data_IF_315433114579
#
_entry.id   IF_315433114579
#
_cell.length_a   1.000
_cell.length_b   1.000
_cell.length_c   1.000
_cell.angle_alpha   90.00
_cell.angle_beta   90.00
_cell.angle_gamma   90.00
#
_symmetry.space_group_name_H-M   'P 1'
#
loop_
_entity.id
_entity.type
_entity.pdbx_description
1 polymer ?
#
# COMPACT_ATOMS: atom_id res chain seq x y z
N UNK A 1 -59.98 -4.02 -29.88
CA UNK A 1 -59.17 -4.57 -28.53
C UNK A 1 -58.22 -5.49 -28.86
N UNK A 2 -57.58 -6.34 -29.86
CA UNK A 2 -56.78 -6.40 -30.38
C UNK A 2 -55.33 -5.79 -29.70
N UNK A 3 -55.58 -4.95 -30.90
CA UNK A 3 -53.57 -3.74 -30.94
C UNK A 3 -54.13 -3.27 -29.40
N UNK A 4 -55.10 -2.69 -28.77
CA UNK A 4 -54.65 -2.45 -27.37
C UNK A 4 -53.85 -3.59 -26.50
N UNK A 5 -54.50 -4.37 -26.13
CA UNK A 5 -53.82 -5.60 -25.60
C UNK A 5 -51.93 -6.31 -25.76
N UNK A 6 -51.98 -5.79 -27.43
CA UNK A 6 -50.16 -6.00 -27.93
C UNK A 6 -49.68 -4.54 -27.69
N UNK A 7 -49.80 -3.65 -27.29
CA UNK A 7 -49.46 -2.29 -26.80
C UNK A 7 -49.49 -2.50 -25.52
N UNK A 8 -49.99 -2.97 -24.58
CA UNK A 8 -49.99 -2.94 -23.14
C UNK A 8 -49.02 -4.50 -22.96
N UNK A 9 -48.38 -5.18 -23.84
CA UNK A 9 -48.14 -6.03 -23.63
C UNK A 9 -46.35 -5.67 -23.83
N UNK A 10 -46.11 -5.22 -25.00
CA UNK A 10 -45.03 -4.51 -25.32
C UNK A 10 -44.44 -3.65 -24.33
N UNK A 11 -45.49 -2.36 -23.68
CA UNK A 11 -45.25 -1.57 -22.54
C UNK A 11 -44.66 -2.55 -21.15
N UNK A 12 -45.62 -3.35 -20.91
CA UNK A 12 -45.19 -4.26 -19.88
C UNK A 12 -44.04 -4.52 -19.90
N UNK A 13 -43.28 -5.54 -20.55
CA UNK A 13 -42.22 -5.75 -20.87
C UNK A 13 -40.91 -5.24 -21.47
N UNK A 14 -40.94 -3.68 -21.61
CA UNK A 14 -39.67 -2.69 -21.70
C UNK A 14 -40.00 -2.18 -20.14
N UNK A 15 -41.07 -2.03 -19.19
CA UNK A 15 -40.86 -1.66 -18.29
C UNK A 15 -40.06 -2.84 -16.79
N UNK A 16 -40.54 -3.96 -17.45
CA UNK A 16 -39.81 -4.87 -16.42
C UNK A 16 -38.26 -5.31 -17.24
N UNK A 17 -37.97 -5.13 -18.49
CA UNK A 17 -36.30 -4.84 -18.70
C UNK A 17 -36.25 -3.76 -18.19
N UNK A 18 -36.50 -2.63 -18.03
CA UNK A 18 -35.77 -1.63 -17.36
C UNK A 18 -35.39 -1.27 -15.95
N UNK A 19 -36.71 -2.15 -15.12
CA UNK A 19 -36.49 -2.61 -13.97
C UNK A 19 -35.41 -3.68 -13.51
N UNK A 20 -35.13 -4.48 -14.14
CA UNK A 20 -33.56 -5.18 -14.23
C UNK A 20 -32.60 -5.01 -14.14
N UNK A 21 -32.64 -4.03 -15.58
CA UNK A 21 -31.04 -3.34 -15.78
C UNK A 21 -30.99 -2.06 -14.78
N UNK A 22 -31.89 -1.29 -13.95
CA UNK A 22 -31.61 -0.85 -12.95
C UNK A 22 -31.21 -1.17 -11.95
N UNK A 23 -31.80 -2.56 -11.12
CA UNK A 23 -31.18 -3.06 -10.50
C UNK A 23 -30.28 -3.79 -10.47
N UNK A 24 -29.46 -4.70 -11.50
CA UNK A 24 -28.42 -4.73 -11.76
C UNK A 24 -27.21 -3.83 -12.03
N UNK A 25 -27.39 -2.64 -12.51
CA UNK A 25 -26.60 -1.52 -12.67
C UNK A 25 -26.52 -0.82 -10.78
N UNK A 26 -27.43 -0.74 -10.03
CA UNK A 26 -27.12 -0.66 -8.60
C UNK A 26 -26.58 -1.65 -8.06
N UNK A 27 -26.60 -2.72 -8.15
CA UNK A 27 -25.49 -3.68 -7.55
C UNK A 27 -24.21 -4.01 -7.92
N UNK A 28 -24.02 -3.86 -9.00
CA UNK A 28 -22.57 -3.53 -9.98
C UNK A 28 -22.10 -2.36 -9.32
N UNK A 29 -22.55 -1.25 -9.13
CA UNK A 29 -22.01 -0.13 -8.43
C UNK A 29 -21.65 -0.44 -7.29
N UNK A 30 -22.61 -1.12 -6.64
CA UNK A 30 -22.20 -1.30 -5.16
C UNK A 30 -21.09 -2.17 -4.95
N UNK A 31 -21.06 -3.56 -5.16
CA UNK A 31 -19.62 -4.08 -5.69
C UNK A 31 -18.82 -3.52 -5.97
N UNK A 32 -18.58 -2.39 -6.92
CA UNK A 32 -17.54 -1.70 -7.27
C UNK A 32 -16.87 -1.01 -6.16
N UNK A 33 -17.91 -0.08 -5.22
CA UNK A 33 -17.64 0.39 -3.97
C UNK A 33 -16.79 -0.23 -3.11
N UNK A 34 -17.35 -1.01 -2.67
CA UNK A 34 -17.18 -2.43 -2.07
C UNK A 34 -15.21 -2.70 -1.79
N UNK A 35 -15.23 -3.02 -3.84
CA UNK A 35 -13.77 -3.85 -3.62
C UNK A 35 -13.28 -2.28 -3.51
N UNK A 36 -13.21 -1.11 -3.69
CA UNK A 36 -12.59 0.23 -4.00
C UNK A 36 -12.21 0.85 -2.44
N UNK A 37 -13.04 0.09 -1.41
CA UNK A 37 -12.58 0.43 0.21
C UNK A 37 -11.71 -0.60 0.22
N UNK A 38 -11.81 -1.95 -0.21
CA UNK A 38 -10.74 -2.93 0.25
C UNK A 38 -9.29 -2.67 -0.61
N UNK A 39 -9.28 -2.10 -1.64
CA UNK A 39 -8.41 -1.72 -2.35
C UNK A 39 -7.54 -0.37 -1.49
N UNK A 40 -8.41 0.83 -0.83
CA UNK A 40 -7.74 1.34 -0.19
C UNK A 40 -7.07 0.79 1.44
N UNK A 41 -7.88 -0.20 2.06
CA UNK A 41 -7.71 -0.46 2.59
C UNK A 41 -6.00 -1.29 2.83
N UNK A 42 -6.26 -2.09 1.58
CA UNK A 42 -4.80 -2.46 0.88
C UNK A 42 -3.13 -1.77 0.94
N UNK A 43 -3.80 -0.81 0.17
CA UNK A 43 -2.84 0.54 0.16
C UNK A 43 -2.26 1.07 1.36
N UNK A 44 -3.44 1.32 2.40
CA UNK A 44 -2.69 1.95 3.47
C UNK A 44 -1.87 1.18 4.19
N UNK A 45 -2.40 -0.03 3.88
CA UNK A 45 -1.67 -1.78 5.19
C UNK A 45 -0.28 -1.45 4.04
N UNK A 46 0.06 -1.20 2.69
CA UNK A 46 1.24 -1.36 2.67
C UNK A 46 2.05 0.27 2.58
N UNK A 47 0.87 1.04 2.83
CA UNK A 47 1.99 2.26 3.16
C UNK A 47 2.55 2.35 4.62
N UNK A 48 1.52 1.87 5.49
CA UNK A 48 2.15 1.21 7.01
C UNK A 48 2.90 0.27 7.46
N UNK A 49 3.23 -0.61 6.84
CA UNK A 49 4.07 -1.30 6.32
C UNK A 49 5.51 -1.06 5.94
N UNK A 50 5.66 0.15 4.99
CA UNK A 50 6.93 0.73 4.29
C UNK A 50 7.24 1.35 5.81
N UNK A 51 6.30 2.39 6.01
CA UNK A 51 6.93 3.16 6.96
C UNK A 51 7.56 2.05 8.66
N UNK A 52 7.29 1.18 8.51
CA UNK A 52 7.56 0.30 9.39
C UNK A 52 9.07 -0.43 9.10
N UNK A 53 9.11 -0.88 7.95
CA UNK A 53 9.90 -1.61 7.92
C UNK A 53 11.19 -0.32 7.00
N UNK A 54 11.24 1.21 7.09
CA UNK A 54 12.22 2.14 7.11
C UNK A 54 12.96 1.97 7.86
N UNK A 55 11.88 2.11 9.24
CA UNK A 55 12.24 2.49 10.80
C UNK A 55 13.35 1.35 11.60
N UNK A 56 12.38 -0.20 10.67
CA UNK A 56 13.29 -1.11 11.36
C UNK A 56 14.03 -1.86 10.97
N UNK A 57 14.81 -0.95 9.73
CA UNK A 57 16.08 -1.68 8.97
C UNK A 57 17.23 -2.10 9.85
N UNK A 58 18.04 -3.11 9.77
CA UNK A 58 19.19 -3.89 10.54
C UNK A 58 20.05 -3.40 9.34
N UNK A 59 20.98 -2.94 9.61
CA UNK A 59 22.21 -2.48 7.99
C UNK A 59 23.19 -3.90 7.89
N UNK A 60 23.36 -4.54 8.44
CA UNK A 60 23.60 -5.45 8.29
C UNK A 60 23.04 -6.97 7.72
N UNK A 61 22.03 -7.56 8.57
CA UNK A 61 21.01 -8.16 8.30
C UNK A 61 19.91 -7.98 7.45
N UNK A 62 19.88 -6.81 7.13
CA UNK A 62 18.47 -6.22 6.71
C UNK A 62 17.16 -6.43 7.43
N UNK A 63 16.11 -7.03 6.80
CA UNK A 63 14.38 -7.47 7.26
C UNK A 63 14.77 -8.66 7.91
N UNK A 64 16.07 -9.80 8.24
CA UNK A 64 15.93 -10.81 8.74
C UNK A 64 14.39 -11.26 9.74
N UNK A 65 14.62 -10.20 10.78
CA UNK A 65 13.72 -10.41 11.72
C UNK A 65 12.49 -9.97 11.50
N UNK A 66 12.03 -10.15 9.63
CA UNK A 66 10.82 -9.99 9.63
C UNK A 66 10.07 -10.65 8.46
N UNK A 67 11.14 -11.42 8.03
CA UNK A 67 11.17 -12.59 7.36
C UNK A 67 10.98 -14.27 7.64
N UNK A 68 10.39 -15.16 6.76
CA UNK A 68 10.54 -16.16 7.63
C UNK A 68 11.18 -17.30 5.82
N UNK A 69 11.41 -19.27 6.48
CA UNK A 69 11.80 -19.56 5.72
C UNK A 69 10.97 -20.09 4.66
N UNK A 70 11.48 -19.97 3.54
CA UNK A 70 10.34 -20.22 2.03
C UNK A 70 9.05 -19.56 2.93
N UNK A 71 9.14 -18.61 3.23
CA UNK A 71 7.57 -17.73 3.51
C UNK A 71 6.47 -18.67 3.90
N UNK A 72 6.85 -19.51 4.93
CA UNK A 72 6.21 -20.90 4.95
C UNK A 72 4.85 -20.28 5.83
N UNK A 73 5.42 -19.42 7.03
CA UNK A 73 4.80 -18.66 7.83
C UNK A 73 5.27 -16.90 7.97
N UNK A 74 4.73 -16.14 7.39
CA UNK A 74 5.43 -15.18 7.56
C UNK A 74 4.92 -14.18 8.30
N UNK A 75 5.77 -13.31 8.92
CA UNK A 75 5.44 -12.73 10.22
C UNK A 75 4.53 -11.67 10.20
N UNK A 76 3.76 -11.23 11.24
CA UNK A 76 3.02 -10.35 10.82
C UNK A 76 3.28 -9.73 11.96
N UNK A 77 4.17 -8.42 11.46
CA UNK A 77 4.97 -7.23 12.82
C UNK A 77 3.80 -6.90 13.39
N UNK A 78 3.82 -7.05 14.60
CA UNK A 78 2.66 -6.00 15.48
C UNK A 78 2.64 -4.46 15.87
N UNK A 79 4.28 -4.10 15.09
CA UNK A 79 4.62 -2.36 14.92
C UNK A 79 4.04 -1.53 13.73
N UNK A 80 3.12 -2.61 12.73
CA UNK A 80 2.57 -1.86 11.55
C UNK A 80 1.11 -1.28 12.96
N UNK A 81 0.96 -0.25 12.61
CA UNK A 81 -0.23 0.65 12.96
C UNK A 81 -1.24 0.08 11.69
N UNK A 82 -2.33 -0.29 12.97
CA UNK A 82 -3.72 -0.59 12.50
C UNK A 82 -3.79 -2.23 12.04
N UNK A 83 -2.28 -2.69 11.34
CA UNK A 83 -2.63 -3.85 11.21
C UNK A 83 -3.18 -5.11 12.15
N UNK A 84 -4.47 -5.69 11.42
CA UNK A 84 -5.50 -6.41 12.03
C UNK A 84 -6.27 -6.11 12.86
N UNK A 85 -6.46 -4.66 12.96
CA UNK A 85 -7.24 -3.60 13.68
C UNK A 85 -8.79 -4.09 13.01
N UNK A 86 -9.58 -4.36 13.73
CA UNK A 86 -10.72 -5.24 13.47
C UNK A 86 -11.56 -3.38 13.09
N UNK A 87 -12.78 -3.40 12.41
CA UNK A 87 -13.43 -2.72 12.40
C UNK A 87 -13.94 -1.96 13.71
N UNK A 88 -13.88 -0.34 13.97
CA UNK A 88 -14.05 -0.27 15.08
C UNK A 88 -13.49 -0.44 16.40
N UNK A 89 -12.27 -1.10 16.05
CA UNK A 89 -11.18 -0.99 17.05
C UNK A 89 -10.26 0.18 16.86
N UNK A 90 -9.86 0.28 18.34
CA UNK A 90 -8.64 1.22 18.29
C UNK A 90 -7.81 0.86 17.47
N UNK A 91 -7.08 1.65 16.96
CA UNK A 91 -6.18 1.89 15.59
C UNK A 91 -6.74 1.35 14.59
N UNK A 92 -7.67 0.68 13.95
CA UNK A 92 -8.04 0.95 13.00
C UNK A 92 -8.24 2.48 12.43
N UNK A 93 -7.85 2.80 11.29
CA UNK A 93 -7.93 4.04 10.81
C UNK A 93 -9.56 4.56 9.46
N UNK A 94 -9.87 3.54 9.08
CA UNK A 94 -11.29 3.48 8.90
C UNK A 94 -12.82 3.71 9.69
N UNK A 95 -13.43 4.45 9.26
CA UNK A 95 -14.80 5.11 10.27
C UNK A 95 -15.53 3.91 9.86
N UNK A 96 -16.31 3.88 10.56
CA UNK A 96 -17.45 3.31 10.76
C UNK A 96 -18.52 3.31 9.76
N UNK A 97 -18.81 4.48 8.70
CA UNK A 97 -19.61 5.06 7.39
C UNK A 97 -18.60 3.82 6.03
N UNK A 98 -17.82 3.69 6.37
CA UNK A 98 -16.48 3.35 5.53
C UNK A 98 -15.69 2.09 5.99
N UNK A 99 -16.81 0.65 6.47
CA UNK A 99 -15.81 -0.06 7.83
C UNK A 99 -14.71 -0.69 6.39
N UNK A 100 -13.56 -0.86 6.84
CA UNK A 100 -12.69 -1.10 5.93
C UNK A 100 -11.41 -1.88 7.49
N UNK A 101 -10.10 -2.51 7.09
CA UNK A 101 -9.36 -3.04 7.64
C UNK A 101 -8.30 -4.17 6.94
N UNK A 102 -7.15 -3.87 7.38
CA UNK A 102 -6.23 -4.88 6.78
C UNK A 102 -5.36 -5.34 7.27
N UNK A 103 -4.79 -6.30 6.37
CA UNK A 103 -3.64 -7.57 6.91
C UNK A 103 -2.53 -7.16 6.58
N UNK A 104 -1.13 -7.16 7.11
CA UNK A 104 0.12 -6.97 6.42
C UNK A 104 1.07 -8.70 6.77
N UNK A 105 1.38 -9.08 5.79
CA UNK A 105 2.90 -9.65 5.65
C UNK A 105 3.85 -9.30 5.02
N UNK A 106 4.93 -9.56 5.44
CA UNK A 106 6.30 -9.47 4.94
C UNK A 106 6.96 -10.51 4.27
N UNK A 107 7.46 -10.30 2.91
CA UNK A 107 7.95 -11.77 2.78
C UNK A 107 9.20 -12.20 2.27
N UNK A 108 10.12 -12.98 2.15
CA UNK A 108 11.38 -12.79 1.34
C UNK A 108 11.12 -12.46 0.08
N UNK A 109 12.17 -12.41 -0.74
CA UNK A 109 11.97 -12.28 -2.02
C UNK A 109 12.82 -13.71 -2.67
N UNK A 110 12.19 -14.58 -3.36
CA UNK A 110 12.26 -15.90 -3.81
C UNK A 110 14.04 -15.68 -4.65
N UNK A 111 14.56 -14.62 -4.99
CA UNK A 111 16.04 -14.60 -5.51
C UNK A 111 17.00 -14.73 -4.43
N UNK A 112 16.55 -14.31 -3.45
CA UNK A 112 17.33 -14.38 -2.04
C UNK A 112 17.99 -15.19 -1.80
N UNK A 113 19.34 -14.96 -1.71
CA UNK A 113 19.76 -16.59 -1.23
C UNK A 113 19.51 -16.94 0.13
N UNK A 114 19.29 -16.23 1.03
CA UNK A 114 18.51 -16.44 2.02
C UNK A 114 16.75 -17.18 2.20
N UNK A 115 16.50 -16.99 0.99
CA UNK A 115 15.14 -17.61 0.90
C UNK A 115 15.26 -18.53 1.88
N UNK A 116 15.39 -20.06 1.71
CA UNK A 116 14.89 -20.92 1.91
C UNK A 116 15.56 -20.95 3.84
N UNK A 117 16.36 -20.46 4.10
CA UNK A 117 16.65 -20.11 5.62
C UNK A 117 15.53 -19.17 6.84
N UNK A 118 15.38 -18.30 5.85
CA UNK A 118 14.36 -17.01 6.16
C UNK A 118 15.46 -15.80 6.69
N UNK A 119 16.92 -15.50 5.92
CA UNK A 119 17.60 -14.63 6.10
C UNK A 119 17.43 -13.43 4.77
N UNK A 120 17.10 -12.10 4.89
CA UNK A 120 17.63 -11.29 3.96
C UNK A 120 18.46 -11.15 3.65
N UNK A 121 19.36 -11.35 2.82
CA UNK A 121 21.09 -11.06 2.15
C UNK A 121 20.93 -10.19 1.23
N UNK A 122 19.75 -10.05 0.35
CA UNK A 122 20.07 -8.56 -0.62
C UNK A 122 18.93 -7.18 -0.35
N UNK A 123 18.66 -7.38 1.10
CA UNK A 123 18.14 -6.28 1.50
C UNK A 123 16.65 -5.64 0.78
N UNK A 124 16.28 -6.92 0.33
CA UNK A 124 15.09 -6.73 -0.42
C UNK A 124 13.51 -7.63 -0.05
N UNK A 125 12.75 -7.07 0.33
CA UNK A 125 11.28 -8.21 0.73
C UNK A 125 10.29 -7.01 -0.31
N UNK A 126 9.01 -8.48 0.28
CA UNK A 126 7.90 -8.00 -0.51
C UNK A 126 6.83 -7.56 0.29
N UNK A 127 6.19 -6.49 0.62
CA UNK A 127 5.20 -6.29 1.69
C UNK A 127 4.03 -6.69 0.55
N UNK A 128 3.28 -7.90 1.69
CA UNK A 128 2.11 -8.53 0.84
C UNK A 128 0.45 -7.70 1.61
N UNK A 129 0.24 -6.78 1.55
CA UNK A 129 -1.24 -6.20 1.68
C UNK A 129 -2.24 -6.69 1.56
N UNK A 130 -3.37 -7.00 2.47
CA UNK A 130 -4.67 -7.68 2.29
C UNK A 130 -5.66 -6.90 3.13
N UNK A 131 -6.48 -6.23 1.76
CA UNK A 131 -7.35 -4.99 2.40
C UNK A 131 -8.90 -5.78 2.47
N UNK A 132 -9.49 -5.47 3.53
CA UNK A 132 -11.00 -6.24 3.79
C UNK A 132 -11.91 -5.02 3.98
N UNK A 133 -13.07 -4.96 2.65
CA UNK A 133 -13.81 -4.47 2.74
C UNK A 133 -15.20 -4.75 3.00
N UNK A 134 -16.33 -3.86 2.65
CA UNK A 134 -17.94 -4.38 3.67
C UNK A 134 -18.00 -5.64 2.20
N UNK A 135 -19.23 -6.13 2.68
CA UNK A 135 -19.41 -7.26 2.19
C UNK A 135 -18.97 -8.27 1.98
N UNK A 136 -17.73 -8.61 2.71
CA UNK A 136 -16.57 -9.76 1.82
C UNK A 136 -15.73 -9.18 0.92
N UNK A 137 -15.88 -7.65 0.32
CA UNK A 137 -14.56 -7.14 -0.60
C UNK A 137 -13.27 -7.55 -0.09
N UNK A 138 -12.89 -8.24 -0.66
CA UNK A 138 -10.99 -8.17 -0.37
C UNK A 138 -10.02 -8.10 -1.94
N UNK A 139 -9.01 -7.47 -1.29
CA UNK A 139 -8.06 -7.15 -2.50
C UNK A 139 -6.90 -7.19 -1.65
N UNK A 140 -5.86 -7.74 -2.66
CA UNK A 140 -4.43 -7.58 -2.09
C UNK A 140 -3.22 -7.03 -2.98
N UNK A 141 -2.39 -6.68 -2.37
CA UNK A 141 -1.39 -5.72 -3.31
C UNK A 141 -0.11 -6.10 -2.43
N UNK A 142 0.66 -6.05 -3.57
CA UNK A 142 2.36 -6.59 -3.42
C UNK A 142 3.27 -5.15 -3.31
N UNK A 143 4.02 -5.31 -2.58
CA UNK A 143 5.15 -4.03 -2.95
C UNK A 143 6.29 -5.06 -2.64
N UNK A 144 7.18 -4.93 -3.77
CA UNK A 144 8.86 -4.89 -3.19
C UNK A 144 9.23 -3.69 -3.26
N UNK A 145 9.90 -3.73 -1.73
CA UNK A 145 10.64 -2.64 -1.15
C UNK A 145 12.31 -3.65 -1.41
N UNK A 146 13.16 -2.35 -1.63
CA UNK A 146 14.69 -2.54 -1.40
C UNK A 146 15.55 -1.40 -0.58
N UNK A 147 16.10 -1.84 0.69
CA UNK A 147 17.13 -1.21 0.97
C UNK A 147 18.25 -0.49 0.42
N UNK A 148 18.25 0.80 -0.34
CA UNK A 148 19.50 0.93 -0.58
C UNK A 148 21.08 0.89 0.15
N UNK A 149 21.90 0.93 0.63
CA UNK A 149 22.96 1.54 1.54
C UNK A 149 23.08 2.41 0.66
N UNK A 150 22.45 3.81 1.48
CA UNK A 150 23.24 5.37 1.18
C UNK A 150 24.70 5.56 1.39
N UNK A 151 25.65 4.65 0.97
CA UNK A 151 26.48 4.94 0.52
C UNK A 151 26.19 5.61 -0.72
N UNK A 152 26.77 6.94 -0.48
CA UNK A 152 26.92 7.78 -1.56
C UNK A 152 25.43 7.95 -2.89
N UNK A 153 24.32 8.07 -2.26
CA UNK A 153 23.25 8.54 -3.32
C UNK A 153 23.28 10.34 -2.68
N UNK A 154 24.31 10.82 -3.40
CA UNK A 154 24.37 12.16 -3.67
C UNK A 154 23.06 12.31 -3.65
N UNK A 155 22.65 13.59 -3.07
CA UNK A 155 21.27 14.10 -3.73
C UNK A 155 21.13 14.11 -4.85
N UNK A 156 20.35 13.51 -5.88
CA UNK A 156 20.19 14.31 -7.17
C UNK A 156 20.26 15.72 -6.90
N UNK A 157 21.25 16.11 -7.83
CA UNK A 157 21.95 17.84 -8.01
C UNK A 157 20.49 17.88 -8.55
N UNK A 158 19.73 18.89 -8.25
CA UNK A 158 18.69 19.84 -9.20
C UNK A 158 19.35 20.49 -9.94
N UNK A 159 19.29 20.60 -11.18
CA UNK A 159 19.97 21.17 -12.16
C UNK A 159 20.00 23.04 -11.83
N UNK A 160 18.88 23.35 -11.47
CA UNK A 160 18.42 24.37 -10.84
C UNK A 160 19.05 24.50 -9.00
N UNK A 161 20.34 24.32 -8.96
CA UNK A 161 20.99 24.62 -8.37
C UNK A 161 21.38 26.09 -8.00
N UNK A 162 20.84 26.75 -7.15
CA UNK A 162 20.47 28.08 -6.73
C UNK A 162 21.99 28.36 -6.61
N UNK A 163 22.82 29.21 -7.47
CA UNK A 163 23.90 29.99 -6.79
C UNK A 163 23.53 30.68 -5.85
N UNK A 164 23.65 30.02 -4.73
CA UNK A 164 24.10 31.14 -3.18
C UNK A 164 25.09 31.99 -4.00
N UNK A 165 24.42 33.86 -4.52
CA UNK A 165 25.16 34.63 -4.44
C UNK A 165 26.37 35.37 -3.32
N UNK A 166 26.87 34.45 -2.89
CA UNK A 166 27.84 34.93 -1.88
C UNK A 166 28.99 35.17 -2.41
N UNK A 167 29.56 36.24 -2.23
CA UNK A 167 30.21 36.87 -2.91
C UNK A 167 31.95 36.07 -2.67
N UNK A 168 31.84 35.40 -2.02
CA UNK A 168 33.30 34.53 -1.68
C UNK A 168 33.18 33.40 -2.95
N UNK A 169 32.31 33.07 -3.89
CA UNK A 169 32.37 32.24 -4.69
C UNK A 169 32.58 30.50 -4.49
N UNK A 170 32.62 30.31 -3.24
CA UNK A 170 32.43 29.03 -2.93
C UNK A 170 30.80 28.29 -2.95
N UNK A 171 30.38 28.20 -3.85
CA UNK A 171 28.84 27.65 -4.09
C UNK A 171 28.86 26.41 -3.18
N UNK A 172 28.06 26.47 -2.27
CA UNK A 172 28.13 25.13 -1.51
C UNK A 172 27.35 24.25 -2.56
N UNK A 173 27.94 23.15 -3.00
CA UNK A 173 27.76 21.98 -3.53
C UNK A 173 27.24 20.90 -2.84
N UNK A 174 26.04 21.44 -2.10
CA UNK A 174 25.13 20.48 -1.47
C UNK A 174 24.97 19.10 -2.19
N UNK A 175 25.36 19.07 -3.28
CA UNK A 175 25.87 17.83 -4.24
C UNK A 175 26.47 16.45 -3.64
N UNK A 176 27.56 17.18 -2.64
CA UNK A 176 28.50 16.76 -1.93
C UNK A 176 28.07 15.84 -0.40
N UNK A 177 27.23 16.46 0.38
CA UNK A 177 26.73 15.91 1.22
C UNK A 177 26.36 14.43 1.25
N UNK A 178 27.40 13.77 2.39
CA UNK A 178 27.07 12.23 2.33
C UNK A 178 25.62 12.52 3.50
N UNK A 179 24.17 12.62 3.28
CA UNK A 179 23.41 11.74 4.18
C UNK A 179 23.93 10.66 5.23
N UNK A 180 23.99 11.07 6.26
CA UNK A 180 24.48 10.24 6.96
C UNK A 180 22.90 8.86 7.49
N UNK A 181 23.11 8.18 7.55
CA UNK A 181 22.03 7.18 7.74
C UNK A 181 21.52 7.64 9.27
N UNK A 182 21.66 8.41 9.86
CA UNK A 182 21.11 8.86 11.05
C UNK A 182 20.42 9.41 10.97
N UNK A 183 20.62 10.32 9.47
CA UNK A 183 19.21 11.89 9.34
C UNK A 183 18.31 11.59 8.32
N UNK A 184 18.15 9.93 7.79
CA UNK A 184 17.50 9.49 7.10
C UNK A 184 15.98 9.48 8.17
N UNK A 185 16.39 8.97 9.45
CA UNK A 185 15.67 8.26 9.97
C UNK A 185 14.46 9.60 11.06
N UNK A 186 15.34 10.97 10.59
CA UNK A 186 14.53 12.20 11.41
C UNK A 186 13.68 12.86 9.75
N UNK A 187 14.15 12.82 8.59
CA UNK A 187 13.62 13.33 7.71
C UNK A 187 11.92 13.28 7.80
N UNK A 188 11.15 14.16 8.45
CA UNK A 188 9.66 14.29 8.31
C UNK A 188 9.33 15.38 7.18
N UNK A 189 8.78 14.97 6.05
CA UNK A 189 8.17 16.05 5.37
C UNK A 189 7.63 16.56 5.70
N UNK A 190 8.03 18.24 5.22
CA UNK A 190 7.51 19.37 5.95
C UNK A 190 6.14 19.72 5.76
N UNK A 191 5.49 19.45 7.30
CA UNK A 191 4.28 20.50 6.64
C UNK A 191 4.23 21.74 6.39
#
# INVERSE_FOLDING_TARGET
MVLAMVVLSALGTLSALTVVTVEGGIATAGNERFHMVAVYAAESGGSAAMDFLRRNINLSTGWTAYVSASNASPPQPTGISGNNAAVGASGNLFSTDMPGSYSVQILNNRSDSGYATGSDNDKRVVIRSTGYGPNGAVAVIEWEITAQNAVGVGRPCSVYSQKNESEDGSGRNDCLGTLNTSDTATFRPGG
#
